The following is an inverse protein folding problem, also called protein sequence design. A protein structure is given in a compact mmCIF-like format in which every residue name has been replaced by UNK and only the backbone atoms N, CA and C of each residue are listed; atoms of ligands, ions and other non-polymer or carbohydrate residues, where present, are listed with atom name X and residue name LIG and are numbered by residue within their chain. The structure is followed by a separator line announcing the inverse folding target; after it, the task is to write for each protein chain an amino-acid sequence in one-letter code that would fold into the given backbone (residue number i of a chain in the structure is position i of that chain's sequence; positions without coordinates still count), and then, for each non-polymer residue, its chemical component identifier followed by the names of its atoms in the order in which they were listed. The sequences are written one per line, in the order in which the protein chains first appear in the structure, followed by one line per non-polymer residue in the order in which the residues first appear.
data_IF_463448607767
#
_entry.id   IF_463448607767
#
_cell.length_a   1.000
_cell.length_b   1.000
_cell.length_c   1.000
_cell.angle_alpha   90.00
_cell.angle_beta   90.00
_cell.angle_gamma   90.00
#
_symmetry.space_group_name_H-M   'P 1'
#
loop_
_entity.id
_entity.type
_entity.pdbx_description
1 polymer ?
#
# COMPACT_ATOMS: atom_id res chain seq x y z
N UNK A 1 12.99 8.50 -19.49
CA UNK A 1 14.15 7.51 -18.68
C UNK A 1 13.83 7.62 -17.24
N UNK A 2 14.23 6.25 -16.72
CA UNK A 2 14.25 6.20 -14.85
C UNK A 2 15.25 6.97 -14.48
N UNK A 3 15.51 7.63 -13.63
CA UNK A 3 16.44 8.36 -12.66
C UNK A 3 17.44 6.90 -11.75
N UNK A 4 18.73 7.06 -12.54
CA UNK A 4 19.57 5.57 -11.60
C UNK A 4 19.33 5.69 -10.53
N UNK A 5 18.93 4.58 -9.50
CA UNK A 5 18.74 4.71 -8.00
C UNK A 5 17.81 5.44 -6.97
N UNK A 6 16.63 5.68 -7.99
CA UNK A 6 15.51 6.61 -7.56
C UNK A 6 15.11 6.51 -6.54
N UNK A 7 14.70 4.99 -6.41
CA UNK A 7 13.94 4.56 -4.76
C UNK A 7 14.71 4.49 -3.94
N UNK A 8 15.74 3.80 -3.90
CA UNK A 8 17.23 3.87 -2.79
C UNK A 8 17.29 5.15 -2.44
N UNK A 9 17.34 6.50 -3.28
CA UNK A 9 17.36 7.87 -2.27
C UNK A 9 16.82 8.27 -1.62
N UNK A 10 15.29 7.86 -2.53
CA UNK A 10 14.02 8.02 -1.79
C UNK A 10 13.55 7.45 -0.29
N UNK A 11 14.43 6.71 -0.13
CA UNK A 11 14.10 5.65 1.15
C UNK A 11 15.79 6.22 2.11
N UNK A 12 16.33 6.32 1.86
CA UNK A 12 17.74 7.14 2.41
C UNK A 12 17.70 8.47 3.14
N UNK A 13 16.60 9.25 2.12
CA UNK A 13 16.22 10.71 2.88
C UNK A 13 15.35 10.60 3.92
N UNK A 14 14.30 9.41 4.39
CA UNK A 14 13.53 9.37 5.26
C UNK A 14 14.50 9.16 6.96
N UNK A 15 13.73 10.11 7.80
CA UNK A 15 14.53 9.99 9.01
C UNK A 15 14.13 8.63 9.93
N UNK A 16 15.08 8.49 10.98
CA UNK A 16 14.71 7.19 11.71
C UNK A 16 13.24 7.26 12.56
N UNK A 17 12.68 8.07 12.79
CA UNK A 17 11.20 7.62 13.43
C UNK A 17 10.24 7.20 12.28
N UNK A 18 9.08 6.66 13.25
CA UNK A 18 7.81 6.24 12.64
C UNK A 18 6.78 7.07 12.12
N UNK A 19 6.55 6.94 10.75
CA UNK A 19 5.81 7.94 9.72
C UNK A 19 6.64 8.94 9.13
N UNK A 20 7.60 8.87 9.33
CA UNK A 20 9.00 9.83 8.61
C UNK A 20 8.52 9.77 7.21
N UNK A 21 8.24 10.54 6.19
CA UNK A 21 7.41 10.62 4.63
C UNK A 21 8.41 11.27 4.07
N UNK A 22 8.85 11.16 2.94
CA UNK A 22 9.04 11.91 1.95
C UNK A 22 8.71 11.49 0.21
N UNK A 23 7.84 12.13 -0.51
CA UNK A 23 7.69 12.15 -2.11
C UNK A 23 8.43 13.14 -2.84
N UNK A 24 7.53 12.76 -4.02
CA UNK A 24 8.44 13.04 -5.41
C UNK A 24 7.31 13.30 -6.21
N UNK A 25 7.19 14.39 -6.78
CA UNK A 25 6.19 13.91 -8.69
C UNK A 25 7.10 14.39 -9.73
N UNK A 26 7.11 13.01 -10.33
CA UNK A 26 8.24 12.58 -11.35
C UNK A 26 7.05 12.31 -12.95
N UNK A 27 7.75 12.88 -13.89
CA UNK A 27 7.33 12.41 -15.00
C UNK A 27 8.33 11.49 -15.81
N UNK A 28 7.45 10.24 -16.35
CA UNK A 28 8.62 9.32 -16.75
C UNK A 28 7.90 8.80 -17.98
N UNK A 29 8.02 9.13 -19.60
CA UNK A 29 7.28 8.75 -20.51
C UNK A 29 6.08 9.61 -20.59
N UNK A 30 6.32 10.87 -20.45
CA UNK A 30 4.91 11.78 -20.45
C UNK A 30 3.98 11.07 -19.44
N UNK A 31 4.22 10.31 -18.55
CA UNK A 31 3.02 9.55 -17.64
C UNK A 31 3.74 10.60 -16.36
N UNK A 32 2.61 11.25 -15.69
CA UNK A 32 2.88 11.75 -14.11
C UNK A 32 2.96 10.48 -12.89
N UNK A 33 3.94 10.21 -12.57
CA UNK A 33 4.26 10.00 -10.98
C UNK A 33 4.41 10.41 -9.81
N UNK A 34 3.92 9.45 -8.46
CA UNK A 34 4.10 10.01 -7.71
C UNK A 34 5.21 8.52 -7.23
N UNK A 35 6.33 8.98 -6.73
CA UNK A 35 7.60 8.60 -5.89
C UNK A 35 7.46 8.83 -4.40
N UNK A 36 7.04 8.06 -3.37
CA UNK A 36 6.50 7.86 -1.71
C UNK A 36 7.74 7.69 -1.48
N UNK A 37 7.86 7.21 -0.43
CA UNK A 37 8.62 6.81 0.99
C UNK A 37 8.26 7.15 1.83
N UNK A 38 8.25 6.07 3.34
CA UNK A 38 7.98 5.80 4.08
C UNK A 38 8.07 4.93 5.16
N UNK A 39 8.42 5.59 6.24
CA UNK A 39 8.83 4.46 7.16
C UNK A 39 8.07 4.44 8.57
N UNK A 40 7.58 3.11 8.00
CA UNK A 40 6.64 2.03 9.12
C UNK A 40 7.92 0.95 9.75
N UNK A 41 7.66 -0.33 9.95
CA UNK A 41 8.54 -1.24 10.70
C UNK A 41 9.71 -1.63 9.47
N UNK A 42 10.10 -0.94 8.02
CA UNK A 42 10.79 -1.03 7.50
C UNK A 42 10.27 -0.23 6.55
N UNK A 43 11.57 0.76 6.29
CA UNK A 43 11.52 1.62 5.28
C UNK A 43 11.00 0.96 3.49
N UNK A 44 9.88 1.89 3.48
CA UNK A 44 9.31 1.54 1.80
C UNK A 44 9.37 2.73 1.32
N UNK A 45 9.42 2.08 -0.36
CA UNK A 45 9.56 2.87 -1.85
C UNK A 45 8.17 3.11 -2.46
N UNK A 46 7.16 3.17 -2.76
CA UNK A 46 6.22 2.76 -3.75
C UNK A 46 6.19 4.14 -5.10
N UNK A 47 5.95 3.27 -6.02
CA UNK A 47 5.51 4.35 -7.26
C UNK A 47 3.80 4.41 -7.47
N UNK A 48 3.49 5.03 -7.85
CA UNK A 48 1.80 5.34 -8.35
C UNK A 48 1.77 6.51 -9.08
N UNK A 49 0.66 6.80 -10.58
CA UNK A 49 0.02 7.29 -11.17
C UNK A 49 -0.58 7.92 -10.33
N UNK A 50 -0.65 8.20 -9.28
CA UNK A 50 -2.11 8.32 -8.16
C UNK A 50 -1.75 10.51 -8.42
N UNK A 51 -3.06 10.90 -8.72
CA UNK A 51 -3.43 12.08 -8.62
C UNK A 51 -3.40 12.82 -7.14
N UNK A 52 -2.41 13.44 -5.83
CA UNK A 52 -2.79 13.91 -5.15
C UNK A 52 -2.53 12.60 -3.81
N UNK A 53 -1.46 12.57 -3.08
CA UNK A 53 -1.08 12.17 -1.75
C UNK A 53 -1.94 13.39 -0.58
N UNK A 54 -3.00 13.17 -0.61
CA UNK A 54 -3.76 14.16 0.48
C UNK A 54 -3.47 12.84 1.78
N UNK A 55 -2.74 13.25 2.65
CA UNK A 55 -2.95 12.60 4.06
C UNK A 55 -4.23 11.61 4.67
N UNK A 56 -4.28 10.51 4.81
CA UNK A 56 -5.40 9.86 5.18
C UNK A 56 -4.90 8.65 6.41
N UNK A 57 -5.71 9.16 7.85
CA UNK A 57 -5.47 7.81 8.73
C UNK A 57 -4.33 7.48 9.33
N UNK A 58 -4.87 7.95 10.95
CA UNK A 58 -3.57 7.47 11.72
C UNK A 58 -3.39 5.76 11.70
N UNK A 59 -2.58 5.87 12.31
CA UNK A 59 -2.33 3.89 12.00
C UNK A 59 -1.58 3.81 13.59
N UNK A 60 -1.97 3.35 14.61
CA UNK A 60 -1.28 2.78 15.41
C UNK A 60 -0.03 1.95 15.24
N UNK A 61 0.92 1.43 15.83
CA UNK A 61 2.31 0.43 15.22
C UNK A 61 2.19 0.21 17.07
N UNK A 62 2.52 -1.27 17.24
CA UNK A 62 3.13 -1.72 18.50
C UNK A 62 4.50 -1.95 17.28
N UNK A 63 5.21 -1.29 18.60
CA UNK A 63 6.88 -1.39 18.37
C UNK A 63 7.16 -2.52 19.48
N UNK A 64 7.98 -3.16 19.16
CA UNK A 64 8.73 -4.04 20.69
C UNK A 64 10.24 -3.48 20.27
N UNK A 65 10.15 -3.43 21.57
CA UNK A 65 12.09 -2.94 22.16
C UNK A 65 12.66 -3.72 23.38
N UNK A 66 13.35 -5.18 23.11
CA UNK A 66 13.39 -6.50 23.86
C UNK A 66 11.98 -6.72 24.58
N UNK A 67 11.71 -6.61 25.66
CA UNK A 67 10.61 -7.28 26.52
C UNK A 67 9.74 -5.97 26.78
N UNK A 68 9.85 -5.11 26.68
CA UNK A 68 8.65 -3.72 26.18
C UNK A 68 7.94 -3.66 24.75
N UNK A 69 6.76 -3.38 24.83
CA UNK A 69 6.25 -3.05 23.73
C UNK A 69 5.81 -1.59 23.99
N UNK A 70 5.86 -0.76 23.19
CA UNK A 70 5.01 0.89 22.91
C UNK A 70 4.36 0.70 21.32
N UNK A 71 3.14 1.62 22.13
CA UNK A 71 2.83 2.20 20.85
C UNK A 71 2.98 3.82 19.90
N UNK A 72 3.42 3.73 18.70
CA UNK A 72 3.70 4.55 18.26
C UNK A 72 2.42 4.78 17.23
N UNK A 73 2.38 5.86 17.39
CA UNK A 73 1.25 7.33 16.53
C UNK A 73 1.41 7.34 15.12
N UNK A 74 1.49 7.23 13.83
CA UNK A 74 1.65 8.67 13.23
C UNK A 74 0.26 8.22 11.63
N UNK A 75 0.29 9.58 10.76
CA UNK A 75 -0.49 9.33 10.09
C UNK A 75 0.12 8.75 8.51
N UNK A 76 -0.29 7.72 7.76
CA UNK A 76 -0.20 7.36 6.56
C UNK A 76 -0.70 8.29 5.73
N UNK A 77 0.28 8.29 4.65
CA UNK A 77 0.00 8.78 3.50
C UNK A 77 -1.13 7.85 2.83
N UNK A 78 -1.69 8.28 2.35
CA UNK A 78 -2.87 7.49 1.17
C UNK A 78 -2.48 6.41 0.17
N UNK A 79 -1.58 6.81 -0.56
CA UNK A 79 -1.00 6.12 -1.58
C UNK A 79 -0.55 4.84 -0.82
N UNK A 80 -0.20 4.57 -0.15
CA UNK A 80 0.54 3.69 1.23
C UNK A 80 -0.51 2.97 1.80
N UNK A 81 -1.81 3.14 2.24
CA UNK A 81 -3.20 2.73 2.77
C UNK A 81 -3.60 1.49 1.65
N UNK A 82 -3.87 2.38 -0.09
CA UNK A 82 -4.25 1.85 -0.94
C UNK A 82 -3.62 0.77 -1.18
N UNK A 83 -2.01 0.71 -1.13
CA UNK A 83 -1.42 -0.34 -1.15
C UNK A 83 -1.68 -1.28 -0.63
N UNK A 84 -1.49 -1.28 0.90
CA UNK A 84 -1.72 -2.35 2.01
C UNK A 84 -3.18 -2.84 1.80
N UNK A 85 -4.22 -1.94 1.73
CA UNK A 85 -5.59 -2.91 1.55
C UNK A 85 -5.75 -3.36 0.32
N UNK A 86 -4.41 -3.34 -1.43
CA UNK A 86 -4.95 -4.13 -1.94
C UNK A 86 -3.54 -5.00 -2.49
N UNK A 87 -2.75 -5.03 -1.98
CA UNK A 87 -1.07 -6.20 -2.12
C UNK A 87 -1.46 -7.84 -1.75
N UNK A 88 -2.62 -7.99 -0.67
CA UNK A 88 -2.92 -9.44 -0.27
C UNK A 88 -4.17 -9.98 -1.43
N UNK A 89 -4.41 -9.11 -2.48
CA UNK A 89 -5.75 -9.52 -3.08
C UNK A 89 -5.67 -11.00 -3.66
N UNK A 90 -4.20 -10.72 -4.56
CA UNK A 90 -3.64 -11.87 -5.31
C UNK A 90 -3.61 -13.14 -4.31
N UNK A 91 -2.75 -13.31 -3.48
CA UNK A 91 -2.10 -13.94 -2.53
C UNK A 91 -3.85 -14.92 -1.52
N UNK A 92 -4.59 -13.93 -1.15
CA UNK A 92 -5.72 -14.38 -0.47
C UNK A 92 -6.29 -15.34 -1.57
N UNK A 93 -6.19 -15.03 -2.70
CA UNK A 93 -7.02 -15.48 -3.93
C UNK A 93 -6.73 -16.86 -4.10
N UNK A 94 -5.58 -17.21 -4.27
CA UNK A 94 -4.32 -18.21 -4.48
C UNK A 94 -4.57 -19.19 -2.90
N UNK A 95 -4.84 -19.10 -1.94
CA UNK A 95 -4.93 -19.49 -0.99
C UNK A 95 -5.97 -19.90 -0.37
N UNK A 96 -6.68 -19.67 -1.21
CA UNK A 96 -8.51 -19.65 -0.97
C UNK A 96 -8.72 -21.01 -2.46
N UNK A 97 -8.22 -20.99 -3.51
CA UNK A 97 -7.94 -21.86 -4.26
C UNK A 97 -7.00 -23.04 -3.66
N UNK A 98 -6.19 -23.03 -2.97
CA UNK A 98 -5.50 -24.41 -2.33
C UNK A 98 -6.31 -24.86 -1.79
N UNK A 99 -6.60 -24.32 -0.34
CA UNK A 99 -7.77 -24.59 0.19
C UNK A 99 -8.81 -25.45 0.13
N UNK A 100 -9.64 -25.32 -1.39
CA UNK A 100 -10.49 -25.66 -2.14
C UNK A 100 -10.20 -27.01 -2.66
N UNK A 101 -9.08 -26.95 -3.54
CA UNK A 101 -8.35 -28.06 -3.82
C UNK A 101 -8.24 -29.10 -2.93
N UNK A 102 -7.29 -28.48 -1.97
CA UNK A 102 -7.26 -29.90 -0.58
C UNK A 102 -8.59 -30.51 0.19
N UNK A 103 -9.92 -29.42 0.18
CA UNK A 103 -10.95 -29.92 0.38
C UNK A 103 -12.24 -30.62 -0.49
N UNK A 104 -11.54 -30.96 -1.65
CA UNK A 104 -12.19 -31.70 -3.03
C UNK A 104 -13.27 -30.45 -3.62
N UNK A 105 -13.19 -29.72 -3.24
CA UNK A 105 -14.26 -28.48 -4.10
C UNK A 105 -13.69 -28.10 -5.37
N UNK A 106 -14.28 -28.77 -6.41
CA UNK A 106 -14.20 -28.28 -7.89
C UNK A 106 -15.00 -26.78 -7.95
N UNK A 107 -14.36 -26.59 -8.97
CA UNK A 107 -14.46 -25.21 -9.58
C UNK A 107 -15.73 -24.51 -9.82
N UNK A 108 -17.02 -25.62 -10.18
CA UNK A 108 -18.37 -25.41 -10.33
C UNK A 108 -19.02 -23.96 -9.40
N UNK A 109 -18.73 -23.77 -7.82
CA UNK A 109 -18.91 -22.63 -7.41
C UNK A 109 -18.69 -21.79 -6.39
N UNK A 110 -17.46 -20.98 -7.36
CA UNK A 110 -17.20 -20.00 -7.27
C UNK A 110 -17.76 -18.68 -7.28
N UNK A 111 -19.14 -18.98 -7.80
CA UNK A 111 -20.05 -17.89 -7.67
C UNK A 111 -19.87 -16.88 -6.92
N UNK A 112 -20.16 -17.34 -5.41
CA UNK A 112 -19.96 -16.33 -4.03
C UNK A 112 -18.99 -15.65 -3.83
N UNK A 113 -17.87 -16.00 -4.26
CA UNK A 113 -16.43 -14.60 -3.64
C UNK A 113 -15.94 -13.22 -4.39
N UNK A 114 -16.63 -13.23 -5.75
CA UNK A 114 -16.47 -11.56 -6.25
C UNK A 114 -17.05 -10.52 -5.09
N UNK A 115 -18.02 -10.63 -4.48
CA UNK A 115 -18.36 -9.38 -4.13
C UNK A 115 -17.56 -8.57 -3.01
N UNK A 116 -16.53 -9.28 -2.53
CA UNK A 116 -15.40 -8.25 -1.75
C UNK A 116 -14.62 -7.52 -2.95
N UNK A 117 -14.62 -7.67 -4.19
CA UNK A 117 -13.65 -7.00 -5.30
C UNK A 117 -14.80 -6.58 -5.92
N UNK A 118 -15.90 -6.08 -6.06
CA UNK A 118 -16.98 -5.23 -6.43
C UNK A 118 -16.93 -4.08 -5.48
N UNK A 119 -16.54 -3.55 -4.37
CA UNK A 119 -17.01 -2.28 -3.61
C UNK A 119 -16.08 -1.36 -4.57
N UNK A 120 -16.96 -0.52 -5.41
CA UNK A 120 -15.99 0.81 -6.08
C UNK A 120 -16.33 1.58 -5.13
N UNK A 121 -14.88 1.74 -4.62
CA UNK A 121 -14.15 3.05 -3.86
C UNK A 121 -15.23 4.69 -5.18
N UNK A 122 -16.32 4.74 -4.51
CA UNK A 122 -17.25 5.83 -4.92
C UNK A 122 -16.30 7.21 -4.80
N UNK A 123 -15.48 7.02 -5.83
CA UNK A 123 -14.77 8.51 -6.20
C UNK A 123 -16.22 9.73 -6.94
N UNK A 124 -16.29 10.51 -6.01
CA UNK A 124 -17.17 11.22 -6.57
C UNK A 124 -16.47 12.37 -6.96
N UNK A 125 -16.41 12.20 -8.14
CA UNK A 125 -16.02 13.07 -9.26
C UNK A 125 -17.07 14.54 -8.82
N UNK A 126 -16.19 15.43 -8.05
CA UNK A 126 -16.79 16.74 -8.27
C UNK A 126 -16.25 17.29 -9.60
N UNK A 127 -15.99 17.44 -10.09
CA UNK A 127 -15.44 18.47 -11.05
C UNK A 127 -16.21 20.07 -10.95
N UNK A 128 -15.63 20.85 -10.76
CA UNK A 128 -15.69 22.37 -11.13
C UNK A 128 -15.76 22.25 -12.45
#
# INVERSE_FOLDING_TARGET
EWPLNYPRDMVQKLGSTYGSYVSKVTKINNVHLIVASLKDRKSQCIVATASTTTLCDEVNRIVKEGANSSVVKFTRPKVFYEYFCSKGAVNINNQSCIANFNRGIHRGNISQKYTLLKTPIKLKSQLL
#
